data_IF_028025703217
#
_entry.id   IF_028025703217
#
_cell.length_a   1.000
_cell.length_b   1.000
_cell.length_c   1.000
_cell.angle_alpha   90.00
_cell.angle_beta   90.00
_cell.angle_gamma   90.00
#
_symmetry.space_group_name_H-M   'P 1'
#
loop_
_entity.id
_entity.type
_entity.pdbx_description
1 polymer ?
#
# COMPACT_ATOMS: atom_id res chain seq x y z
N UNK A 1 11.08 19.27 13.47
CA UNK A 1 10.64 18.73 13.86
C UNK A 1 9.77 18.58 13.17
N UNK A 2 8.78 17.21 12.92
CA UNK A 2 7.74 16.62 12.61
C UNK A 2 8.35 15.91 11.12
N UNK A 3 8.55 14.71 10.78
CA UNK A 3 8.28 13.60 9.67
C UNK A 3 6.56 13.14 9.85
N UNK A 4 6.04 13.28 8.60
CA UNK A 4 5.00 13.20 8.50
C UNK A 4 5.29 11.88 7.93
N UNK A 5 4.32 11.11 8.48
CA UNK A 5 4.44 9.52 8.42
C UNK A 5 2.80 9.22 8.16
N UNK A 6 2.60 9.55 6.50
CA UNK A 6 1.74 9.17 5.95
C UNK A 6 1.28 7.27 6.46
N UNK A 7 0.33 7.34 6.64
CA UNK A 7 -0.13 5.89 7.15
C UNK A 7 -1.42 5.54 5.98
N UNK A 8 -1.41 4.86 5.84
CA UNK A 8 -1.98 4.48 4.44
C UNK A 8 -2.91 3.39 4.99
N UNK A 9 -4.29 3.38 5.53
CA UNK A 9 -4.65 2.10 5.65
C UNK A 9 -6.21 1.71 4.79
N UNK A 10 -5.83 0.76 4.41
CA UNK A 10 -7.01 -0.17 3.61
C UNK A 10 -7.53 -1.29 4.07
N UNK A 11 -8.68 -0.68 4.01
CA UNK A 11 -10.33 -1.27 5.01
C UNK A 11 -10.88 -1.95 4.11
N UNK A 12 -10.75 -3.40 3.94
CA UNK A 12 -11.69 -4.49 3.39
C UNK A 12 -12.53 -4.51 4.70
N UNK A 13 -14.21 -4.38 4.36
CA UNK A 13 -15.56 -4.43 5.05
C UNK A 13 -15.20 -5.29 5.97
N UNK A 14 -15.14 -5.67 7.53
CA UNK A 14 -15.96 -6.63 7.84
C UNK A 14 -16.69 -6.61 9.23
N UNK A 15 -17.78 -6.37 9.63
CA UNK A 15 -18.71 -5.92 10.22
C UNK A 15 -18.02 -6.11 11.77
N UNK A 16 -18.50 -5.31 12.46
CA UNK A 16 -17.96 -4.47 13.64
C UNK A 16 -17.82 -5.59 14.83
N UNK A 17 -16.53 -5.02 15.41
CA UNK A 17 -16.61 -5.64 17.52
C UNK A 17 -15.21 -4.35 17.63
N UNK A 18 -15.08 -3.86 18.64
CA UNK A 18 -14.36 -2.84 19.19
C UNK A 18 -13.13 -3.44 19.87
N UNK A 19 -12.25 -2.56 19.32
CA UNK A 19 -10.47 -2.45 19.73
C UNK A 19 -10.41 -3.68 20.62
N UNK A 20 -9.22 -4.34 20.59
CA UNK A 20 -8.17 -4.74 20.62
C UNK A 20 -6.60 -4.49 20.28
N UNK A 21 -5.66 -3.51 20.66
CA UNK A 21 -4.79 -3.48 19.55
C UNK A 21 -3.69 -4.55 20.35
N UNK A 22 -3.82 -5.54 19.90
CA UNK A 22 -2.89 -6.70 20.31
C UNK A 22 -1.86 -6.63 19.21
N UNK A 23 -0.60 -5.48 19.07
CA UNK A 23 0.44 -5.43 18.53
C UNK A 23 1.65 -6.51 19.38
N UNK A 24 1.93 -7.21 18.32
CA UNK A 24 2.92 -8.19 18.25
C UNK A 24 2.73 -9.38 16.39
N UNK A 25 3.47 -9.35 15.70
CA UNK A 25 3.86 -10.30 14.84
C UNK A 25 5.52 -9.71 14.45
N UNK A 26 5.92 -10.72 14.62
CA UNK A 26 7.16 -10.80 14.59
C UNK A 26 7.64 -11.08 13.08
N UNK A 27 7.54 -10.59 12.09
CA UNK A 27 7.41 -11.19 10.46
C UNK A 27 8.77 -11.44 10.52
N UNK A 28 9.27 -13.00 10.43
CA UNK A 28 9.87 -13.36 10.02
C UNK A 28 9.29 -13.43 8.56
N UNK A 29 10.04 -12.85 8.09
CA UNK A 29 9.66 -13.02 6.48
C UNK A 29 10.05 -14.67 5.63
N UNK A 30 8.99 -15.05 5.25
CA UNK A 30 9.58 -16.61 4.58
C UNK A 30 9.50 -16.08 3.41
N UNK A 31 11.03 -17.04 2.71
CA UNK A 31 11.89 -16.67 1.86
C UNK A 31 10.75 -16.73 0.33
N UNK A 32 9.21 -17.33 0.72
CA UNK A 32 8.23 -17.45 -0.48
C UNK A 32 8.19 -15.98 -1.10
N UNK A 33 7.94 -15.25 -0.10
CA UNK A 33 7.24 -13.76 -0.44
C UNK A 33 7.74 -12.81 -1.82
N UNK A 34 9.12 -13.53 -2.05
CA UNK A 34 9.55 -12.60 -3.38
C UNK A 34 8.88 -13.03 -4.63
N UNK A 35 8.01 -14.13 -4.81
CA UNK A 35 7.45 -14.30 -5.41
C UNK A 35 5.51 -14.16 -5.67
N UNK A 36 5.20 -14.38 -4.19
CA UNK A 36 4.15 -13.63 -3.98
C UNK A 36 3.81 -11.97 -4.20
N UNK A 37 4.78 -11.79 -4.33
CA UNK A 37 4.50 -9.86 -3.92
C UNK A 37 4.86 -9.54 -5.21
N UNK A 38 4.39 -8.82 -5.99
CA UNK A 38 5.67 -7.58 -7.36
C UNK A 38 6.10 -6.82 -6.55
N UNK A 39 5.80 -5.92 -5.80
CA UNK A 39 6.93 -4.72 -5.59
C UNK A 39 7.54 -4.91 -4.57
N UNK A 40 8.12 -6.50 -4.13
CA UNK A 40 9.46 -6.78 -4.11
C UNK A 40 10.62 -7.41 -4.82
N UNK A 41 10.20 -7.22 -5.89
CA UNK A 41 11.13 -8.09 -6.83
C UNK A 41 11.92 -7.34 -7.48
N UNK A 42 13.08 -6.74 -7.64
CA UNK A 42 14.26 -6.19 -8.18
C UNK A 42 13.20 -5.38 -9.58
N UNK A 43 14.57 -4.40 -9.80
CA UNK A 43 14.16 -3.96 -11.29
C UNK A 43 14.79 -4.77 -12.14
N UNK A 44 14.04 -4.60 -13.20
CA UNK A 44 14.30 -5.72 -14.43
C UNK A 44 16.70 -5.00 -14.83
N UNK A 45 16.05 -3.93 -14.75
CA UNK A 45 17.75 -3.21 -15.45
C UNK A 45 18.23 -3.27 -14.64
N UNK A 46 19.55 -4.60 -14.73
CA UNK A 46 20.72 -4.80 -14.03
C UNK A 46 21.45 -3.71 -13.81
N UNK A 47 21.66 -2.55 -15.02
CA UNK A 47 22.71 -1.47 -14.71
C UNK A 47 22.27 -0.48 -13.69
N UNK A 48 20.98 0.06 -13.38
CA UNK A 48 19.97 0.31 -11.92
C UNK A 48 20.38 -0.07 -10.78
N UNK A 49 20.49 -1.45 -10.53
CA UNK A 49 20.90 -2.15 -9.49
C UNK A 49 21.57 -1.87 -8.19
N UNK A 50 21.58 -1.51 -7.08
CA UNK A 50 22.80 -1.20 -6.55
C UNK A 50 21.76 -2.02 -5.04
N UNK A 51 22.35 -3.13 -4.60
CA UNK A 51 22.47 -4.17 -3.51
C UNK A 51 21.94 -2.91 -2.02
N UNK A 52 23.02 -2.59 -2.02
CA UNK A 52 22.63 -1.91 -0.56
C UNK A 52 21.55 -1.00 -0.63
N UNK A 53 21.19 -0.33 -1.57
CA UNK A 53 20.08 0.97 -1.50
C UNK A 53 18.65 -0.25 -1.70
N UNK A 54 18.63 -1.21 -2.57
CA UNK A 54 17.36 -2.07 -2.23
C UNK A 54 17.76 -3.30 -0.63
N UNK A 55 18.11 -3.05 -0.62
CA UNK A 55 18.40 -3.96 0.80
C UNK A 55 17.88 -2.95 1.82
N UNK A 56 18.27 -1.45 1.69
CA UNK A 56 17.62 -0.25 2.79
C UNK A 56 15.94 -0.25 2.35
N UNK A 57 15.53 -0.06 1.05
CA UNK A 57 14.64 -0.27 0.70
C UNK A 57 13.69 -1.13 1.45
N UNK A 58 13.93 -2.62 0.79
CA UNK A 58 13.20 -3.36 1.71
C UNK A 58 13.06 -3.49 2.95
N UNK A 59 13.92 -3.26 3.94
CA UNK A 59 13.91 -2.85 5.52
C UNK A 59 12.97 -1.54 5.90
N UNK A 60 12.66 -0.65 4.44
CA UNK A 60 12.09 0.14 4.74
C UNK A 60 10.48 -0.17 4.33
N UNK A 61 10.36 -0.97 3.68
CA UNK A 61 8.48 -1.57 3.16
C UNK A 61 8.31 -2.44 4.27
N UNK A 62 8.82 -3.40 4.78
CA UNK A 62 8.65 -4.50 6.11
C UNK A 62 8.35 -3.55 7.07
N UNK A 63 8.80 -2.41 7.59
CA UNK A 63 8.88 -1.31 8.65
C UNK A 63 7.57 -0.91 8.52
N UNK A 64 6.93 -0.30 7.26
CA UNK A 64 5.81 0.21 7.09
C UNK A 64 4.78 -0.29 6.99
N UNK A 65 4.94 -1.93 6.89
CA UNK A 65 3.98 -3.20 6.47
C UNK A 65 3.57 -3.28 7.95
N UNK A 66 4.30 -3.47 8.71
CA UNK A 66 4.15 -3.39 10.31
C UNK A 66 2.92 -2.74 11.02
N UNK A 67 3.10 -1.27 10.46
CA UNK A 67 1.62 -0.58 10.80
C UNK A 67 0.95 -0.06 9.96
N UNK A 68 1.07 -0.77 8.54
CA UNK A 68 -0.24 -0.52 7.39
C UNK A 68 -0.59 -2.00 6.74
N UNK A 69 -1.61 -2.71 7.21
CA UNK A 69 -1.41 -3.58 6.59
C UNK A 69 -2.43 -3.73 5.27
N UNK A 70 -1.50 -4.40 4.45
CA UNK A 70 -1.76 -3.74 2.80
C UNK A 70 -2.04 -5.30 2.75
N UNK A 71 -2.95 -5.51 1.82
CA UNK A 71 -3.69 -6.68 1.27
C UNK A 71 -3.35 -7.40 -0.11
N UNK A 72 -3.15 -8.32 -0.29
CA UNK A 72 -2.98 -8.77 -1.52
C UNK A 72 -4.00 -8.54 -2.59
N UNK A 73 -3.59 -7.35 -4.06
CA UNK A 73 -4.29 -7.30 -4.84
C UNK A 73 -3.51 -7.02 -6.19
N UNK A 74 -4.76 -7.33 -7.52
CA UNK A 74 -4.27 -7.21 -8.57
C UNK A 74 -5.19 -6.21 -9.39
N UNK A 75 -4.57 -6.42 -10.70
CA UNK A 75 -5.81 -5.33 -11.32
C UNK A 75 -6.94 -5.80 -12.00
N UNK A 76 -7.42 -5.02 -11.95
CA UNK A 76 -9.33 -5.62 -11.92
C UNK A 76 -9.92 -5.82 -9.96
N UNK A 77 -8.88 -5.84 -9.12
CA UNK A 77 -9.98 -6.41 -7.73
C UNK A 77 -10.08 -4.42 -7.36
N UNK A 78 -11.52 -4.44 -6.61
CA UNK A 78 -11.92 -3.69 -6.73
C UNK A 78 -11.40 -2.94 -4.71
N UNK A 79 -10.93 -2.00 -4.55
CA UNK A 79 -10.06 -1.34 -2.95
C UNK A 79 -10.89 -0.46 -2.78
N UNK A 80 -10.74 -0.18 -1.67
CA UNK A 80 -11.12 0.80 -0.87
C UNK A 80 -10.12 1.36 -0.04
N UNK A 81 -9.68 3.13 -0.79
CA UNK A 81 -8.49 3.81 0.07
C UNK A 81 -8.68 4.82 0.87
N UNK A 82 -8.10 4.84 2.13
CA UNK A 82 -8.38 6.14 3.18
C UNK A 82 -7.02 6.80 3.10
N UNK A 83 -6.78 7.97 2.87
CA UNK A 83 -5.97 8.76 2.95
C UNK A 83 -6.27 10.01 3.68
N UNK A 84 -4.88 10.43 4.46
CA UNK A 84 -5.32 11.56 5.35
C UNK A 84 -5.19 12.70 4.40
N UNK A 85 -5.75 13.50 4.72
CA UNK A 85 -5.96 15.16 3.94
C UNK A 85 -6.24 15.87 4.86
N UNK A 86 -5.82 17.10 4.66
CA UNK A 86 -5.55 18.09 5.70
C UNK A 86 -6.74 19.14 5.45
N UNK A 87 -7.05 19.13 4.36
CA UNK A 87 -8.09 20.24 3.36
C UNK A 87 -9.30 19.77 3.56
N UNK A 88 -9.28 17.94 4.05
CA UNK A 88 -10.64 17.39 3.61
C UNK A 88 -12.08 17.80 4.45
N UNK A 89 -12.70 18.20 4.50
CA UNK A 89 -13.99 18.33 5.97
C UNK A 89 -13.94 17.36 6.73
N UNK A 90 -13.74 15.93 6.55
CA UNK A 90 -13.27 15.06 7.44
C UNK A 90 -12.00 14.50 7.94
N UNK A 91 -10.49 15.43 7.22
CA UNK A 91 -9.16 15.45 7.42
C UNK A 91 -8.90 13.94 6.67
N UNK A 92 -9.72 13.53 6.16
CA UNK A 92 -9.73 12.24 5.69
C UNK A 92 -10.37 11.68 4.67
N UNK A 93 -10.11 11.22 3.76
CA UNK A 93 -10.37 11.13 1.89
C UNK A 93 -10.68 9.68 1.69
N UNK A 94 -11.66 9.00 1.62
CA UNK A 94 -11.51 7.42 0.89
C UNK A 94 -12.55 7.28 -0.20
N UNK A 95 -11.74 6.80 -1.00
CA UNK A 95 -11.71 6.27 -2.61
C UNK A 95 -12.25 5.22 -2.68
N UNK A 96 -12.96 4.82 -3.26
CA UNK A 96 -13.44 3.47 -3.64
C UNK A 96 -13.08 3.62 -5.44
N UNK A 97 -12.74 2.28 -5.70
CA UNK A 97 -12.74 1.88 -7.55
C UNK A 97 -12.00 0.77 -7.81
N UNK A 98 -12.18 0.64 -8.91
CA UNK A 98 -11.37 -0.74 -9.52
C UNK A 98 -9.86 -0.33 -9.69
N UNK A 99 -9.05 -1.19 -9.56
CA UNK A 99 -7.14 -1.17 -9.83
C UNK A 99 -7.63 -1.18 -10.92
N UNK A 100 -6.84 -0.31 -11.97
CA UNK A 100 -6.69 -0.57 -13.52
C UNK A 100 -4.98 -0.26 -13.87
N UNK A 101 -4.26 -0.40 -13.21
CA UNK A 101 -2.84 0.08 -13.47
C UNK A 101 -2.37 -0.38 -11.93
N UNK A 102 -1.15 -0.73 -12.09
CA UNK A 102 0.02 -0.94 -11.04
C UNK A 102 1.30 -1.49 -11.12
N UNK A 103 1.84 -0.11 -11.23
CA UNK A 103 3.12 0.28 -12.16
C UNK A 103 4.28 0.41 -10.53
N UNK A 104 5.73 0.90 -11.08
CA UNK A 104 6.66 0.62 -10.69
C UNK A 104 6.54 -0.36 -9.53
N UNK A 105 8.26 -0.53 -8.49
CA UNK A 105 8.40 -1.13 -7.60
C UNK A 105 8.53 -0.38 -6.35
N UNK A 106 9.11 -1.27 -5.10
CA UNK A 106 9.93 -0.87 -3.75
C UNK A 106 8.86 -0.07 -3.38
N UNK A 107 9.39 1.54 -2.57
CA UNK A 107 8.76 2.65 -2.03
C UNK A 107 8.39 3.24 -2.87
N UNK A 108 8.42 3.44 -4.36
CA UNK A 108 7.79 4.24 -5.17
C UNK A 108 6.55 3.24 -5.91
N UNK A 109 6.38 2.51 -5.59
CA UNK A 109 5.03 1.56 -6.15
C UNK A 109 4.01 2.64 -6.08
N UNK A 110 3.14 2.09 -7.15
CA UNK A 110 1.85 3.14 -7.14
C UNK A 110 0.86 2.33 -7.66
N UNK A 111 -0.51 2.83 -7.65
CA UNK A 111 -1.94 2.17 -8.53
C UNK A 111 -2.98 3.28 -8.83
N UNK A 112 -3.45 2.82 -9.54
CA UNK A 112 -4.54 3.70 -10.34
C UNK A 112 -5.68 3.22 -10.10
N UNK A 113 -6.76 3.99 -9.57
CA UNK A 113 -7.86 3.22 -8.72
C UNK A 113 -8.80 4.13 -9.69
N UNK A 114 -9.90 3.49 -10.36
CA UNK A 114 -10.97 3.98 -11.25
C UNK A 114 -12.01 3.87 -10.84
N UNK A 115 -12.92 4.94 -10.52
CA UNK A 115 -14.42 5.08 -10.24
C UNK A 115 -15.21 6.23 -11.31
N UNK A 116 -16.57 5.64 -11.46
CA UNK A 116 -17.72 6.79 -11.57
C UNK A 116 -18.56 6.81 -10.36
N UNK A 117 -18.46 8.18 -10.92
CA UNK A 117 -19.48 9.21 -9.62
C UNK A 117 -20.62 10.20 -10.62
N UNK A 118 -21.69 9.66 -10.42
CA UNK A 118 -22.50 10.81 -10.61
C UNK A 118 -22.82 10.79 -12.32
N UNK A 119 -21.87 10.06 -12.98
CA UNK A 119 -21.72 10.16 -14.77
C UNK A 119 -20.42 10.49 -15.14
N UNK A 120 -19.42 11.08 -14.37
CA UNK A 120 -18.71 11.64 -14.25
C UNK A 120 -16.94 10.32 -13.88
N UNK A 121 -16.58 9.89 -14.43
CA UNK A 121 -15.05 9.54 -14.30
C UNK A 121 -14.07 9.65 -13.60
N UNK A 122 -13.63 9.27 -12.20
CA UNK A 122 -12.90 9.85 -11.70
C UNK A 122 -11.47 8.85 -11.54
N UNK A 123 -10.40 9.15 -11.74
CA UNK A 123 -8.89 8.86 -11.77
C UNK A 123 -7.87 8.93 -10.64
#
# INVERSE_FOLDING_TARGET
DHNDKTIVNIETKNDEKPCDFTVKKHYTVPPELRLVLPDFMPEPDFSRRNLIAEKLERLDMLRRRQVLDVPEFYVGSVLAVSVSDEHAAKCSNRFVGICISRDDRGLRHHFTLRNVVDGFGEF
#
